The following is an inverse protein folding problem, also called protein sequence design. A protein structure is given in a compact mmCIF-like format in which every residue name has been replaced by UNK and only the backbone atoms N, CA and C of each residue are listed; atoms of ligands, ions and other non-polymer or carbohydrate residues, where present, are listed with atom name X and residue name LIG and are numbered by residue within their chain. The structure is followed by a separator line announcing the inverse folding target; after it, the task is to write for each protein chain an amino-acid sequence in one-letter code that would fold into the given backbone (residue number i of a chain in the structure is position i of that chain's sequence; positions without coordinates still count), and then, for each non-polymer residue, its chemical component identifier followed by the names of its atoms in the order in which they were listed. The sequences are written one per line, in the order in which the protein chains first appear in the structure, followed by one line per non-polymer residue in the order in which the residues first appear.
data_IF_893832246367
#
_entry.id   IF_893832246367
#
_cell.length_a   1.000
_cell.length_b   1.000
_cell.length_c   1.000
_cell.angle_alpha   90.00
_cell.angle_beta   90.00
_cell.angle_gamma   90.00
#
_symmetry.space_group_name_H-M   'P 1'
#
loop_
_entity.id
_entity.type
_entity.pdbx_description
1 polymer ?
#
# COMPACT_ATOMS: atom_id res chain seq x y z
N UNK A 1 -1.34 -38.91 -4.85
CA UNK A 1 -3.20 -38.39 -5.12
C UNK A 1 -2.59 -37.57 -6.36
N UNK A 2 -2.36 -38.08 -7.82
CA UNK A 2 -2.26 -37.23 -9.19
C UNK A 2 -3.50 -36.74 -9.62
N UNK A 3 -3.23 -35.33 -9.75
CA UNK A 3 -3.97 -34.56 -10.37
C UNK A 3 -4.14 -34.74 -11.57
N UNK A 4 -4.89 -35.12 -12.83
CA UNK A 4 -4.76 -34.81 -14.08
C UNK A 4 -5.13 -33.59 -14.73
N UNK A 5 -5.75 -32.30 -13.97
CA UNK A 5 -5.61 -31.12 -14.65
C UNK A 5 -5.09 -29.63 -13.58
N UNK A 6 -4.38 -29.29 -14.22
CA UNK A 6 -3.76 -28.11 -13.47
C UNK A 6 -4.35 -27.26 -12.46
N UNK A 7 -5.76 -27.07 -13.02
CA UNK A 7 -7.28 -26.10 -12.16
C UNK A 7 -7.00 -26.56 -11.21
N UNK A 8 -7.57 -27.90 -10.78
CA UNK A 8 -7.55 -28.95 -9.78
C UNK A 8 -6.74 -29.02 -8.74
N UNK A 9 -5.29 -29.09 -8.89
CA UNK A 9 -4.07 -28.83 -8.73
C UNK A 9 -3.78 -27.49 -7.84
N UNK A 10 -3.93 -26.78 -8.70
CA UNK A 10 -3.62 -24.88 -8.46
C UNK A 10 -5.05 -24.93 -7.30
N UNK A 11 -5.92 -25.55 -7.69
CA UNK A 11 -7.53 -24.91 -6.34
C UNK A 11 -6.90 -25.55 -5.29
N UNK A 12 -6.56 -26.78 -5.14
CA UNK A 12 -6.11 -27.81 -3.67
C UNK A 12 -4.77 -26.89 -3.31
N UNK A 13 -3.85 -26.76 -4.02
CA UNK A 13 -2.67 -25.54 -3.40
C UNK A 13 -3.31 -24.42 -2.52
N UNK A 14 -4.08 -23.93 -3.52
CA UNK A 14 -4.30 -22.18 -2.80
C UNK A 14 -5.37 -22.39 -1.16
N UNK A 15 -6.14 -23.95 -1.66
CA UNK A 15 -6.87 -23.94 -0.30
C UNK A 15 -6.20 -24.21 0.54
N UNK A 16 -5.79 -24.98 0.78
CA UNK A 16 -4.67 -25.99 1.80
C UNK A 16 -3.18 -24.85 2.42
N UNK A 17 -3.09 -24.24 1.37
CA UNK A 17 -2.24 -22.61 1.93
C UNK A 17 -2.90 -21.89 2.02
N UNK A 18 -3.92 -21.30 2.54
CA UNK A 18 -4.71 -20.23 3.13
C UNK A 18 -4.70 -18.86 2.39
N UNK A 19 -4.43 -19.22 1.13
CA UNK A 19 -3.90 -18.27 0.40
C UNK A 19 -4.97 -17.24 -0.14
N UNK A 20 -4.46 -15.77 0.04
CA UNK A 20 -5.60 -14.83 -0.28
C UNK A 20 -5.48 -14.28 -1.62
N UNK A 21 -6.89 -13.98 -2.18
CA UNK A 21 -7.01 -13.26 -3.68
C UNK A 21 -6.24 -12.77 -4.31
N UNK A 22 -5.33 -11.87 -3.75
CA UNK A 22 -4.09 -11.36 -4.49
C UNK A 22 -2.97 -12.44 -4.52
N UNK A 23 -2.69 -13.22 -3.61
CA UNK A 23 -1.80 -14.06 -3.62
C UNK A 23 -1.59 -15.14 -4.88
N UNK A 24 -3.47 -15.90 -4.61
CA UNK A 24 -4.02 -16.55 -6.10
C UNK A 24 -3.59 -15.54 -7.22
N UNK A 25 -4.47 -14.81 -7.63
CA UNK A 25 -3.65 -14.07 -8.44
C UNK A 25 -1.99 -13.95 -9.15
N UNK A 26 -1.49 -14.01 -7.93
CA UNK A 26 0.42 -13.81 -7.98
C UNK A 26 1.06 -14.66 -8.71
N UNK A 27 0.43 -15.63 -8.05
CA UNK A 27 0.90 -17.44 -8.17
C UNK A 27 0.54 -18.10 -9.35
N UNK A 28 -1.00 -17.87 -10.05
CA UNK A 28 -1.74 -17.92 -11.23
C UNK A 28 -0.71 -17.29 -12.31
N UNK A 29 -0.29 -16.40 -11.89
CA UNK A 29 0.78 -15.32 -13.03
C UNK A 29 2.24 -16.21 -13.44
N UNK A 30 2.53 -16.78 -12.01
CA UNK A 30 3.77 -17.40 -11.91
C UNK A 30 4.02 -18.64 -12.89
N UNK A 31 2.45 -20.00 -12.34
CA UNK A 31 2.67 -20.50 -12.82
C UNK A 31 2.78 -20.44 -14.57
N UNK A 32 1.77 -19.78 -15.02
CA UNK A 32 1.02 -19.92 -16.50
C UNK A 32 2.33 -19.40 -17.23
N UNK A 33 3.69 -18.43 -16.69
CA UNK A 33 4.82 -18.18 -17.41
C UNK A 33 5.70 -19.47 -17.18
N UNK A 34 5.85 -20.20 -16.07
CA UNK A 34 6.24 -21.47 -15.97
C UNK A 34 6.20 -22.36 -16.73
N UNK A 35 4.93 -22.98 -16.98
CA UNK A 35 4.49 -23.46 -17.87
C UNK A 35 4.60 -23.68 -19.10
N UNK A 36 4.18 -22.29 -19.66
CA UNK A 36 4.71 -21.30 -21.31
C UNK A 36 5.66 -21.63 -21.10
N UNK A 37 7.01 -21.24 -20.97
CA UNK A 37 8.68 -21.71 -20.43
C UNK A 37 9.10 -22.93 -21.03
N UNK A 38 8.92 -23.96 -19.93
CA UNK A 38 8.62 -25.38 -19.94
C UNK A 38 7.75 -26.06 -21.44
N UNK A 39 7.12 -25.65 -21.88
CA UNK A 39 5.84 -26.31 -22.63
C UNK A 39 5.01 -26.90 -21.83
N UNK A 40 4.91 -27.49 -20.59
CA UNK A 40 4.63 -28.53 -19.89
C UNK A 40 3.33 -27.73 -18.98
N UNK A 41 2.46 -28.91 -18.38
CA UNK A 41 1.22 -28.81 -17.70
C UNK A 41 1.93 -28.63 -16.15
N UNK A 42 1.68 -28.08 -15.36
CA UNK A 42 2.02 -28.33 -13.99
C UNK A 42 1.96 -29.90 -13.40
N UNK A 43 0.97 -30.11 -14.00
CA UNK A 43 1.00 -31.87 -13.65
C UNK A 43 1.76 -32.36 -13.88
N UNK A 44 2.44 -32.14 -14.91
CA UNK A 44 3.20 -33.31 -15.72
C UNK A 44 4.82 -33.20 -15.12
N UNK A 45 4.69 -31.41 -14.86
CA UNK A 45 6.04 -30.86 -14.19
C UNK A 45 6.22 -31.57 -12.96
N UNK A 46 5.33 -31.48 -12.43
CA UNK A 46 5.30 -32.33 -10.39
C UNK A 46 5.29 -33.49 -10.85
N UNK A 47 4.36 -34.35 -11.77
CA UNK A 47 4.68 -35.85 -12.13
C UNK A 47 5.81 -36.39 -12.03
N UNK A 48 6.51 -35.52 -13.24
CA UNK A 48 8.33 -35.63 -13.33
C UNK A 48 9.07 -35.69 -12.15
N UNK A 49 8.84 -34.72 -11.08
CA UNK A 49 9.79 -34.45 -10.40
C UNK A 49 9.31 -35.75 -9.17
N UNK A 50 8.32 -36.23 -8.86
CA UNK A 50 7.81 -36.80 -7.65
C UNK A 50 8.41 -38.52 -8.27
N UNK A 51 8.40 -38.76 -9.72
CA UNK A 51 8.85 -40.05 -10.43
C UNK A 51 10.04 -40.42 -9.80
N UNK A 52 10.83 -39.29 -9.88
CA UNK A 52 12.71 -38.75 -9.94
C UNK A 52 12.55 -39.34 -8.36
N UNK A 53 12.01 -38.66 -7.60
CA UNK A 53 12.21 -38.93 -6.06
C UNK A 53 11.57 -39.85 -5.59
N UNK A 54 10.88 -40.58 -6.31
CA UNK A 54 9.93 -42.14 -6.17
C UNK A 54 11.19 -43.28 -6.38
N UNK A 55 12.11 -43.01 -7.42
CA UNK A 55 12.93 -43.74 -7.96
C UNK A 55 14.39 -43.47 -7.76
N UNK A 56 14.49 -42.47 -6.28
CA UNK A 56 15.65 -42.12 -5.81
C UNK A 56 16.21 -41.68 -6.78
N UNK A 57 16.30 -41.11 -7.82
CA UNK A 57 17.22 -40.53 -8.72
C UNK A 57 18.38 -39.64 -7.96
N UNK A 58 19.54 -39.60 -8.28
CA UNK A 58 20.98 -39.01 -7.62
C UNK A 58 20.10 -37.89 -7.98
N UNK A 59 21.23 -36.60 -6.51
CA UNK A 59 20.26 -34.95 -6.29
C UNK A 59 21.08 -34.35 -8.00
N UNK A 60 21.73 -34.94 -8.01
CA UNK A 60 22.64 -34.20 -9.36
C UNK A 60 22.13 -34.85 -10.87
N UNK A 61 21.14 -35.16 -10.95
CA UNK A 61 20.37 -35.92 -12.03
C UNK A 61 18.86 -35.81 -12.18
N UNK A 62 18.52 -34.93 -11.14
CA UNK A 62 17.05 -34.34 -10.62
C UNK A 62 16.84 -33.21 -11.59
N UNK A 63 15.87 -33.14 -12.30
CA UNK A 63 15.33 -32.59 -13.42
C UNK A 63 14.90 -31.40 -13.44
N UNK A 64 14.00 -31.64 -12.19
CA UNK A 64 14.00 -30.14 -11.06
C UNK A 64 14.83 -28.75 -11.23
N UNK A 65 15.75 -29.56 -10.53
CA UNK A 65 16.98 -28.56 -10.67
C UNK A 65 17.28 -27.69 -11.71
N UNK A 66 17.61 -28.22 -12.85
CA UNK A 66 17.77 -27.84 -14.01
C UNK A 66 16.56 -26.99 -15.27
N UNK A 67 15.06 -27.07 -14.74
CA UNK A 67 14.19 -26.60 -15.11
C UNK A 67 13.71 -25.43 -13.95
N UNK A 68 14.42 -25.47 -12.65
CA UNK A 68 14.26 -24.15 -11.81
C UNK A 68 15.43 -23.23 -12.03
N UNK A 69 16.25 -23.44 -12.77
CA UNK A 69 17.80 -23.00 -13.32
C UNK A 69 17.15 -22.26 -14.80
N UNK A 70 17.00 -22.85 -15.41
CA UNK A 70 16.40 -22.42 -17.11
C UNK A 70 15.94 -21.39 -16.91
N UNK A 71 14.53 -21.69 -15.82
CA UNK A 71 13.39 -20.43 -15.67
C UNK A 71 14.12 -19.19 -15.40
N UNK A 72 14.78 -19.38 -14.28
CA UNK A 72 15.33 -18.18 -13.61
C UNK A 72 16.24 -17.41 -14.93
N UNK A 73 17.18 -18.01 -15.44
CA UNK A 73 17.82 -17.39 -16.74
C UNK A 73 17.21 -16.98 -17.38
N UNK A 74 16.13 -17.22 -17.98
CA UNK A 74 14.83 -16.74 -18.86
C UNK A 74 14.27 -15.65 -17.92
N UNK A 75 14.19 -15.37 -16.64
CA UNK A 75 13.45 -14.35 -15.92
C UNK A 75 14.53 -13.00 -15.80
N UNK A 76 15.84 -13.74 -16.09
CA UNK A 76 16.83 -12.63 -15.63
C UNK A 76 16.79 -12.02 -17.27
N UNK A 77 16.99 -12.64 -18.12
CA UNK A 77 17.29 -11.98 -19.34
C UNK A 77 15.43 -11.18 -19.69
N UNK A 78 14.30 -11.53 -19.22
CA UNK A 78 13.01 -10.57 -19.37
C UNK A 78 12.75 -9.57 -18.34
N UNK A 79 12.95 -9.67 -17.22
CA UNK A 79 12.60 -9.10 -15.90
C UNK A 79 13.26 -8.79 -15.11
N UNK A 80 13.23 -7.90 -13.93
CA UNK A 80 13.65 -7.24 -13.29
C UNK A 80 13.71 -7.47 -11.78
N UNK A 81 14.83 -7.47 -10.94
CA UNK A 81 15.23 -7.84 -9.66
C UNK A 81 13.80 -8.17 -8.97
N UNK A 82 13.10 -7.67 -8.23
CA UNK A 82 11.92 -8.86 -6.92
C UNK A 82 11.21 -9.81 -7.67
N UNK A 83 10.58 -9.69 -9.08
CA UNK A 83 10.22 -10.22 -9.88
C UNK A 83 10.82 -11.83 -9.81
N UNK A 84 11.95 -11.36 -10.14
CA UNK A 84 13.22 -13.10 -10.42
C UNK A 84 12.48 -13.57 -8.86
N UNK A 85 13.01 -12.88 -7.96
CA UNK A 85 12.95 -13.89 -6.33
C UNK A 85 11.60 -14.36 -5.67
N UNK A 86 10.77 -13.92 -6.35
CA UNK A 86 9.00 -13.83 -6.26
C UNK A 86 8.88 -15.16 -6.80
N UNK A 87 8.98 -14.77 -7.76
CA UNK A 87 8.41 -15.54 -8.96
C UNK A 87 9.59 -17.20 -8.73
N UNK A 88 10.62 -17.55 -8.63
CA UNK A 88 11.37 -18.36 -7.80
C UNK A 88 10.95 -19.22 -6.74
N UNK A 89 10.78 -18.22 -5.55
CA UNK A 89 10.26 -18.47 -4.41
C UNK A 89 8.92 -19.35 -4.76
N UNK A 90 7.86 -18.45 -5.47
CA UNK A 90 6.75 -19.02 -5.18
C UNK A 90 6.95 -20.94 -6.10
N UNK A 91 7.58 -20.42 -7.20
CA UNK A 91 7.84 -22.29 -7.79
C UNK A 91 8.67 -23.32 -6.44
N UNK A 92 9.34 -22.62 -6.01
CA UNK A 92 9.76 -23.51 -4.29
C UNK A 92 8.68 -23.77 -3.53
N UNK A 93 8.17 -22.73 -3.31
CA UNK A 93 6.68 -23.08 -2.51
C UNK A 93 5.85 -24.34 -2.85
N UNK A 94 5.38 -24.22 -4.32
CA UNK A 94 4.64 -25.09 -4.63
C UNK A 94 4.94 -26.72 -4.89
N UNK A 95 6.47 -26.64 -4.87
CA UNK A 95 6.93 -28.05 -5.28
C UNK A 95 7.16 -28.54 -3.74
N UNK A 96 7.63 -27.54 -2.73
CA UNK A 96 7.70 -27.86 -1.26
C UNK A 96 6.33 -28.55 -0.78
N UNK A 97 5.30 -28.14 -1.20
CA UNK A 97 3.56 -27.74 -0.63
C UNK A 97 3.52 -29.38 -1.25
N UNK A 98 3.75 -29.94 -2.38
CA UNK A 98 3.87 -31.11 -2.99
C UNK A 98 4.70 -32.15 -2.09
N UNK A 99 5.05 -31.66 -1.46
CA UNK A 99 6.28 -32.95 -1.50
C UNK A 99 7.48 -33.02 -1.93
N UNK A 100 7.85 -32.41 -2.77
CA UNK A 100 9.01 -32.78 -3.42
C UNK A 100 10.10 -31.85 -2.94
N UNK A 101 11.43 -32.33 -2.54
CA UNK A 101 12.43 -31.97 -2.50
C UNK A 101 13.25 -31.21 -3.77
N UNK A 102 13.95 -30.16 -3.28
CA UNK A 102 14.25 -29.08 -4.53
C UNK A 102 15.83 -29.24 -3.86
N UNK A 103 17.02 -29.48 -4.17
CA UNK A 103 18.33 -29.37 -4.61
C UNK A 103 18.67 -27.92 -4.50
N UNK A 104 19.41 -27.96 -3.75
CA UNK A 104 20.02 -26.26 -3.13
C UNK A 104 20.26 -25.55 -4.39
N UNK A 105 19.17 -24.46 -4.97
CA UNK A 105 19.46 -23.77 -5.46
C UNK A 105 20.56 -22.51 -5.38
N UNK A 106 21.38 -21.81 -5.65
CA UNK A 106 22.31 -20.79 -5.68
C UNK A 106 21.31 -19.51 -5.19
N UNK A 107 21.64 -19.04 -4.45
CA UNK A 107 21.02 -17.78 -4.23
C UNK A 107 20.96 -16.74 -5.84
N UNK A 108 20.48 -15.69 -6.07
CA UNK A 108 20.93 -14.50 -7.14
C UNK A 108 21.74 -14.07 -6.52
N UNK A 109 22.85 -13.40 -7.41
CA UNK A 109 23.47 -12.62 -7.82
C UNK A 109 23.05 -10.89 -7.48
N UNK A 110 23.04 -10.54 -6.22
CA UNK A 110 23.06 -9.30 -5.75
C UNK A 110 23.06 -8.04 -7.48
N UNK A 111 24.09 -8.14 -8.02
CA UNK A 111 23.98 -7.61 -9.63
C UNK A 111 22.51 -7.96 -10.65
N UNK A 112 21.68 -8.88 -10.02
CA UNK A 112 20.24 -9.27 -11.27
C UNK A 112 19.22 -8.74 -10.07
N UNK A 113 19.74 -8.49 -8.63
CA UNK A 113 18.12 -8.13 -7.33
C UNK A 113 18.42 -6.88 -7.50
N UNK A 114 19.21 -5.82 -7.52
CA UNK A 114 19.30 -4.64 -7.03
C UNK A 114 18.83 -3.43 -8.72
N UNK A 115 18.52 -4.25 -9.22
CA UNK A 115 18.14 -2.85 -10.30
C UNK A 115 17.21 -2.13 -9.81
N UNK A 116 16.47 -2.66 -8.94
CA UNK A 116 15.67 -1.20 -8.60
C UNK A 116 16.70 -0.30 -7.60
N UNK A 117 16.52 0.93 -8.81
CA UNK A 117 17.05 2.22 -7.60
C UNK A 117 16.68 2.40 -6.50
N UNK A 118 16.98 2.55 -5.62
CA UNK A 118 16.99 3.05 -4.39
C UNK A 118 16.47 4.39 -4.53
N UNK A 119 15.17 4.26 -4.17
CA UNK A 119 14.47 5.68 -3.84
C UNK A 119 15.04 6.30 -2.90
N UNK A 120 15.62 7.71 -3.39
CA UNK A 120 16.12 8.35 -2.55
C UNK A 120 15.22 9.18 -1.93
N UNK A 121 15.48 10.57 -1.33
CA UNK A 121 14.43 11.44 -0.97
C UNK A 121 14.12 12.25 -2.32
N UNK A 122 15.05 12.61 -3.33
CA UNK A 122 15.01 13.55 -4.23
C UNK A 122 14.21 12.78 -5.49
N UNK A 123 13.88 11.28 -5.29
CA UNK A 123 12.97 10.51 -6.12
C UNK A 123 11.68 11.15 -5.52
N UNK A 124 11.41 11.84 -4.63
CA UNK A 124 10.05 11.61 -3.91
C UNK A 124 9.22 13.04 -3.64
N UNK A 125 8.40 13.03 -4.39
CA UNK A 125 7.27 14.64 -5.08
C UNK A 125 7.90 15.76 -3.94
N UNK A 126 8.38 16.57 -4.53
CA UNK A 126 8.13 18.04 -3.48
C UNK A 126 6.74 18.44 -3.17
N UNK A 127 6.70 19.34 -2.18
CA UNK A 127 5.18 20.09 -2.08
C UNK A 127 4.85 20.88 -3.15
N UNK A 128 5.54 21.17 -3.86
CA UNK A 128 5.42 22.17 -4.75
C UNK A 128 4.53 21.55 -6.13
N UNK A 129 5.86 20.36 -6.60
CA UNK A 129 5.22 19.71 -7.11
C UNK A 129 4.01 18.76 -6.73
N UNK A 130 3.28 18.69 -5.72
CA UNK A 130 2.18 18.30 -5.22
C UNK A 130 1.21 19.21 -5.45
N UNK A 131 1.81 20.42 -5.74
CA UNK A 131 0.18 22.13 -5.56
C UNK A 131 0.28 21.89 -6.83
N UNK A 132 1.76 21.66 -7.39
CA UNK A 132 1.01 21.69 -9.33
C UNK A 132 0.31 20.97 -9.39
N UNK A 133 0.10 19.52 -8.89
CA UNK A 133 -0.50 18.54 -9.49
C UNK A 133 -2.20 18.70 -8.84
N UNK A 134 -1.95 19.08 -7.35
CA UNK A 134 -3.49 19.91 -7.32
C UNK A 134 -3.95 21.04 -7.98
N UNK A 135 -3.53 21.67 -8.52
CA UNK A 135 -3.92 22.57 -9.68
C UNK A 135 -4.53 21.65 -10.97
N UNK A 136 -4.13 20.81 -11.21
CA UNK A 136 -4.69 20.12 -12.50
C UNK A 136 -5.13 18.81 -12.60
N UNK A 137 -5.33 18.06 -11.29
CA UNK A 137 -6.27 17.18 -10.96
C UNK A 137 -7.94 17.44 -10.78
N UNK A 138 -8.50 16.42 -11.13
CA UNK A 138 -9.92 16.71 -11.11
C UNK A 138 -10.33 16.63 -9.32
N UNK A 139 -11.64 16.71 -9.26
CA UNK A 139 -11.81 16.87 -7.75
C UNK A 139 -11.82 15.77 -7.29
N UNK A 140 -11.74 14.20 -7.89
CA UNK A 140 -11.89 13.25 -7.04
C UNK A 140 -10.22 12.64 -7.00
N UNK A 141 -9.28 13.02 -8.17
CA UNK A 141 -8.22 12.91 -7.94
C UNK A 141 -7.34 13.86 -6.88
N UNK A 142 -7.86 14.89 -6.52
CA UNK A 142 -7.64 15.99 -5.63
C UNK A 142 -7.64 15.02 -4.12
N UNK A 143 -9.14 14.84 -3.84
CA UNK A 143 -9.19 13.77 -2.59
C UNK A 143 -8.54 12.88 -2.60
N UNK A 144 -7.80 11.93 -3.15
CA UNK A 144 -7.12 10.98 -3.64
C UNK A 144 -5.38 10.84 -3.03
N UNK A 145 -5.16 12.04 -3.57
CA UNK A 145 -3.70 12.79 -3.47
C UNK A 145 -3.83 13.03 -2.10
N UNK A 146 -4.73 14.11 -1.70
CA UNK A 146 -4.64 14.81 -0.03
C UNK A 146 -4.96 13.65 1.18
N UNK A 147 -6.13 12.37 1.08
CA UNK A 147 -5.99 11.37 1.62
C UNK A 147 -4.89 10.27 1.96
N UNK A 148 -4.15 10.28 0.40
CA UNK A 148 -3.11 9.61 1.25
C UNK A 148 -2.12 10.35 1.35
N UNK A 149 -1.87 11.33 1.54
CA UNK A 149 -0.59 12.28 1.93
C UNK A 149 -0.66 12.43 3.39
N UNK A 150 -2.16 12.47 3.75
CA UNK A 150 -2.32 12.75 4.92
C UNK A 150 -2.19 11.81 6.11
N UNK A 151 -2.95 10.45 5.39
CA UNK A 151 -3.11 9.41 5.94
C UNK A 151 -1.57 8.57 6.33
N UNK A 152 -1.44 8.36 5.27
CA UNK A 152 -0.33 7.50 4.87
C UNK A 152 -0.94 5.94 3.99
N UNK A 153 -2.06 5.94 4.10
CA UNK A 153 -3.18 4.78 3.87
C UNK A 153 -2.60 4.30 2.25
N UNK A 154 -2.48 2.76 2.13
CA UNK A 154 -2.43 2.58 0.90
C UNK A 154 -3.82 2.86 0.11
N UNK A 155 -3.49 2.45 -0.90
CA UNK A 155 -4.56 2.57 -2.26
C UNK A 155 -5.65 1.23 -1.61
N UNK A 156 -6.34 -0.01 -1.17
CA UNK A 156 -6.85 -0.45 -0.66
C UNK A 156 -7.64 0.01 0.47
N UNK A 157 -6.90 0.86 1.44
CA UNK A 157 -7.14 1.50 2.49
C UNK A 157 -7.67 2.52 2.50
N UNK A 158 -7.29 3.21 1.46
CA UNK A 158 -8.32 4.69 0.98
C UNK A 158 -9.18 4.52 0.54
N UNK A 159 -9.63 3.54 -0.79
CA UNK A 159 -10.72 3.50 -1.21
C UNK A 159 -12.30 2.44 -0.14
N UNK A 160 -11.37 1.94 0.74
CA UNK A 160 -11.95 1.18 1.85
C UNK A 160 -12.72 2.32 3.06
N UNK A 161 -12.27 3.52 3.22
CA UNK A 161 -13.19 4.82 3.76
C UNK A 161 -14.55 5.32 3.24
N UNK A 162 -15.55 5.49 4.02
CA UNK A 162 -16.69 5.72 3.30
C UNK A 162 -16.83 7.08 3.81
N UNK A 163 -18.27 7.79 3.48
CA UNK A 163 -18.66 8.87 3.94
C UNK A 163 -18.79 9.14 5.84
N UNK A 164 -19.15 7.97 5.96
CA UNK A 164 -19.29 7.40 7.50
C UNK A 164 -17.87 7.58 7.84
N UNK A 165 -16.88 7.43 7.69
CA UNK A 165 -15.51 7.32 8.17
C UNK A 165 -14.78 9.12 8.22
N UNK A 166 -15.50 9.96 7.64
CA UNK A 166 -15.51 11.13 7.87
C UNK A 166 -16.37 11.80 8.73
N UNK A 167 -17.25 11.24 8.93
CA UNK A 167 -18.90 11.62 9.81
C UNK A 167 -18.12 11.52 11.13
N UNK A 168 -18.10 10.30 11.22
CA UNK A 168 -17.81 9.69 12.60
C UNK A 168 -16.19 10.22 13.61
N UNK A 169 -15.42 10.25 12.34
CA UNK A 169 -14.30 10.85 12.62
C UNK A 169 -14.13 12.01 12.85
N UNK A 170 -14.67 12.47 12.88
CA UNK A 170 -14.45 14.69 13.26
C UNK A 170 -16.03 14.79 13.99
N UNK A 171 -16.64 14.16 14.32
CA UNK A 171 -18.03 13.91 15.26
C UNK A 171 -17.65 15.24 16.69
N UNK A 172 -16.10 14.87 16.89
CA UNK A 172 -16.00 15.28 18.25
C UNK A 172 -16.08 16.89 18.17
N UNK A 173 -15.88 17.58 16.75
CA UNK A 173 -15.86 18.93 16.64
C UNK A 173 -16.94 19.12 16.19
N UNK A 174 -17.93 18.67 15.29
CA UNK A 174 -19.27 19.02 14.54
C UNK A 174 -20.36 19.39 15.55
N UNK A 175 -20.65 18.09 16.28
CA UNK A 175 -21.81 17.87 16.92
C UNK A 175 -22.87 17.65 15.95
N UNK A 176 -23.02 17.17 14.82
CA UNK A 176 -24.07 17.44 14.17
C UNK A 176 -24.83 16.29 13.94
N UNK A 177 -26.06 15.82 14.02
CA UNK A 177 -26.62 14.75 13.23
C UNK A 177 -26.99 13.86 12.40
N UNK A 178 -26.75 14.80 10.77
CA UNK A 178 -26.75 14.84 9.93
C UNK A 178 -25.31 14.99 9.36
N UNK A 179 -25.11 14.58 8.14
CA UNK A 179 -23.78 14.34 7.27
C UNK A 179 -23.82 15.32 6.21
N UNK A 180 -25.01 16.01 5.64
CA UNK A 180 -25.04 17.64 4.88
C UNK A 180 -24.50 18.64 6.08
N UNK A 181 -25.01 18.65 7.34
CA UNK A 181 -24.85 19.99 8.22
C UNK A 181 -23.24 19.91 8.84
N UNK A 182 -22.83 18.19 9.02
CA UNK A 182 -21.70 18.30 9.71
C UNK A 182 -20.47 18.59 8.51
N UNK A 183 -21.46 18.65 7.26
CA UNK A 183 -20.05 18.86 5.62
C UNK A 183 -19.84 20.03 5.81
N UNK A 184 -20.92 21.45 5.93
CA UNK A 184 -21.27 22.42 6.50
C UNK A 184 -20.28 23.38 7.14
N UNK A 185 -20.08 22.49 7.94
CA UNK A 185 -18.99 23.19 9.17
C UNK A 185 -17.78 22.83 9.01
N UNK A 186 -17.73 21.56 8.43
CA UNK A 186 -16.01 21.03 7.87
C UNK A 186 -15.71 21.91 6.87
N UNK A 187 -16.33 22.03 5.84
CA UNK A 187 -15.84 22.66 4.55
C UNK A 187 -15.72 24.16 5.24
N UNK A 188 -16.04 25.36 5.90
CA UNK A 188 -15.78 26.46 6.96
C UNK A 188 -14.44 26.48 8.03
N UNK A 189 -14.19 25.21 8.92
CA UNK A 189 -13.24 25.10 9.31
C UNK A 189 -11.97 24.75 8.83
N UNK A 190 -10.58 24.86 9.32
CA UNK A 190 -9.24 24.70 8.89
C UNK A 190 -8.07 24.07 10.59
N UNK A 191 -9.15 23.64 10.98
CA UNK A 191 -8.11 23.07 11.94
C UNK A 191 -8.87 21.51 12.58
N UNK A 192 -9.43 20.92 11.97
CA UNK A 192 -10.02 19.73 12.30
C UNK A 192 -9.17 18.33 11.49
N UNK A 193 -8.67 17.53 12.43
CA UNK A 193 -8.52 16.45 12.43
C UNK A 193 -9.22 15.48 12.42
N UNK A 194 -9.57 14.56 11.40
CA UNK A 194 -10.43 13.52 11.30
C UNK A 194 -9.67 12.14 11.84
N UNK A 195 -10.31 11.57 12.77
CA UNK A 195 -9.29 10.55 12.93
C UNK A 195 -10.03 8.90 11.84
N UNK A 196 -9.04 8.31 11.56
CA UNK A 196 -9.74 7.29 10.58
C UNK A 196 -9.54 5.70 11.54
N UNK A 197 -10.57 4.75 11.75
CA UNK A 197 -10.42 3.30 11.92
C UNK A 197 -10.05 2.62 10.51
N UNK A 198 -9.01 2.21 10.64
CA UNK A 198 -8.96 1.24 9.30
C UNK A 198 -8.75 0.08 9.47
N UNK A 199 -9.20 -0.39 8.74
CA UNK A 199 -8.27 -2.15 8.54
C UNK A 199 -7.28 -2.54 7.25
N UNK A 200 -6.05 -3.00 8.14
CA UNK A 200 -5.04 -3.39 6.86
C UNK A 200 -5.20 -4.16 6.48
N UNK A 201 -5.20 -4.57 4.89
CA UNK A 201 -5.93 -5.12 3.95
C UNK A 201 -4.79 -6.51 4.07
N UNK A 202 -3.67 -6.29 4.16
CA UNK A 202 -2.18 -6.77 4.44
C UNK A 202 -2.53 -8.11 5.58
N UNK A 203 -2.81 -8.14 6.09
CA UNK A 203 -2.50 -8.46 8.00
C UNK A 203 -4.05 -8.39 8.63
N UNK A 204 -5.02 -7.95 8.28
CA UNK A 204 -6.27 -7.89 8.60
C UNK A 204 -6.61 -7.43 9.76
N UNK A 205 -5.52 -6.81 10.32
CA UNK A 205 -5.71 -6.02 11.74
C UNK A 205 -6.07 -4.43 11.67
N UNK A 206 -7.23 -4.17 13.06
CA UNK A 206 -7.35 -2.28 12.90
C UNK A 206 -6.38 -1.50 13.79
N UNK A 207 -5.95 -0.65 12.57
CA UNK A 207 -4.93 0.55 13.08
C UNK A 207 -6.10 1.54 13.36
N UNK A 208 -5.37 2.97 13.38
CA UNK A 208 -5.84 4.23 13.58
C UNK A 208 -4.98 5.41 12.55
N UNK A 209 -5.44 6.35 11.78
CA UNK A 209 -4.69 7.15 10.98
C UNK A 209 -5.43 8.82 11.03
N UNK A 210 -4.85 9.62 10.26
CA UNK A 210 -5.32 10.79 10.15
C UNK A 210 -5.47 11.63 9.33
N UNK A 211 -6.99 12.17 9.09
CA UNK A 211 -6.59 13.37 8.21
C UNK A 211 -6.73 14.81 8.40
N UNK A 212 -5.32 15.58 7.98
CA UNK A 212 -5.25 16.58 8.62
C UNK A 212 -6.11 17.94 7.89
N UNK A 213 -6.22 18.79 8.47
CA UNK A 213 -7.61 19.82 8.41
C UNK A 213 -7.91 20.52 6.22
N UNK A 214 -6.46 20.45 5.53
CA UNK A 214 -6.51 20.50 4.38
C UNK A 214 -7.36 19.88 3.64
N UNK A 215 -7.08 18.24 3.80
CA UNK A 215 -8.00 17.22 2.92
C UNK A 215 -9.36 16.94 3.69
N UNK A 216 -9.26 17.38 5.68
CA UNK A 216 -11.18 17.35 5.26
C UNK A 216 -11.80 18.32 5.35
N UNK A 217 -10.97 19.76 4.70
CA UNK A 217 -11.56 20.66 4.40
C UNK A 217 -11.69 20.67 3.36
N UNK A 218 -11.16 20.36 2.13
CA UNK A 218 -11.24 19.99 0.47
C UNK A 218 -11.96 18.51 0.37
N UNK A 219 -12.33 18.04 1.25
CA UNK A 219 -13.20 16.90 0.76
C UNK A 219 -14.67 17.50 1.27
N UNK A 220 -14.75 17.85 2.44
CA UNK A 220 -16.27 18.72 2.99
C UNK A 220 -16.64 19.67 1.20
N UNK A 221 -15.83 20.65 1.26
CA UNK A 221 -16.37 21.33 -0.19
C UNK A 221 -16.75 20.54 -1.36
N UNK A 222 -15.78 19.81 -1.68
CA UNK A 222 -16.05 18.79 -2.69
C UNK A 222 -17.70 18.06 -2.76
N UNK A 223 -17.63 17.07 -1.82
CA UNK A 223 -18.88 16.71 -1.35
C UNK A 223 -19.94 17.73 -1.17
N UNK A 224 -20.24 18.66 -0.74
CA UNK A 224 -20.80 19.36 -0.64
C UNK A 224 -21.48 19.74 -2.53
N UNK A 225 -20.29 19.99 -3.11
CA UNK A 225 -20.94 20.21 -4.47
C UNK A 225 -21.41 18.83 -5.53
N UNK A 226 -21.07 17.95 -4.65
CA UNK A 226 -21.56 16.58 -5.20
C UNK A 226 -23.15 16.22 -5.04
N UNK A 227 -23.44 16.71 -3.88
CA UNK A 227 -24.85 16.33 -3.31
C UNK A 227 -24.48 15.06 -3.09
N UNK A 228 -23.62 13.99 -2.57
CA UNK A 228 -23.16 13.42 -1.93
C UNK A 228 -23.49 13.02 -0.32
N UNK A 229 -24.43 12.60 0.09
CA UNK A 229 -24.86 12.51 1.69
C UNK A 229 -25.01 11.11 2.29
N UNK A 230 -25.10 9.88 1.17
CA UNK A 230 -25.11 8.97 2.14
C UNK A 230 -23.95 8.49 2.76
N UNK A 231 -23.96 8.37 4.07
CA UNK A 231 -23.07 7.66 4.92
C UNK A 231 -22.04 6.55 4.30
N UNK A 232 -22.56 5.29 4.05
CA UNK A 232 -22.68 4.51 3.76
C UNK A 232 -21.82 4.44 1.95
N UNK A 233 -22.26 5.15 1.54
CA UNK A 233 -21.13 5.24 0.06
C UNK A 233 -19.87 5.79 0.28
N UNK A 234 -19.05 5.60 -0.91
CA UNK A 234 -17.69 5.55 -1.09
C UNK A 234 -16.90 7.16 -0.70
N UNK A 235 -16.08 7.16 -0.11
CA UNK A 235 -15.38 8.61 0.14
C UNK A 235 -14.84 9.02 -1.28
N UNK A 236 -13.67 7.98 -1.54
CA UNK A 236 -13.39 7.83 -2.73
C UNK A 236 -13.92 7.17 -4.14
N UNK A 237 -14.57 7.59 -5.09
CA UNK A 237 -15.58 7.06 -5.93
C UNK A 237 -14.68 6.16 -6.81
N UNK A 238 -13.63 6.67 -7.75
CA UNK A 238 -12.59 5.70 -8.38
C UNK A 238 -12.30 4.89 -7.69
N UNK A 239 -12.23 3.64 -8.87
CA UNK A 239 -11.91 2.44 -8.59
C UNK A 239 -10.06 2.33 -8.86
N UNK A 240 -9.38 1.03 -8.26
CA UNK A 240 -8.05 1.06 -8.11
C UNK A 240 -7.07 1.26 -9.54
N UNK A 241 -7.77 0.80 -10.53
CA UNK A 241 -7.39 0.48 -11.82
C UNK A 241 -7.63 1.95 -12.62
N UNK A 242 -8.78 2.26 -12.05
CA UNK A 242 -9.07 3.87 -12.63
C UNK A 242 -8.39 5.04 -12.47
N UNK A 243 -8.23 5.20 -10.79
CA UNK A 243 -7.46 6.00 -10.17
C UNK A 243 -5.76 5.73 -10.60
N UNK A 244 -5.36 4.54 -10.51
CA UNK A 244 -3.53 4.56 -11.25
C UNK A 244 -4.11 5.18 -12.68
N UNK A 245 -4.07 5.03 -13.35
CA UNK A 245 -4.52 5.56 -14.83
C UNK A 245 -4.47 6.88 -14.78
N UNK A 246 -5.39 7.79 -14.06
CA UNK A 246 -5.28 8.98 -13.25
C UNK A 246 -3.76 9.59 -13.42
N UNK A 247 -3.51 8.89 -12.32
CA UNK A 247 -1.90 9.40 -11.45
C UNK A 247 -1.10 9.70 -12.38
N UNK A 248 -1.25 8.16 -13.32
CA UNK A 248 -0.05 8.18 -14.01
C UNK A 248 -0.66 9.33 -15.87
N UNK A 249 -1.73 9.54 -16.32
CA UNK A 249 -1.89 10.97 -17.40
C UNK A 249 -1.36 11.98 -16.48
N UNK A 250 -2.43 12.26 -15.09
CA UNK A 250 -1.61 13.62 -14.74
C UNK A 250 -0.08 13.63 -14.39
N UNK A 251 0.53 12.64 -13.78
CA UNK A 251 2.13 12.52 -14.06
C UNK A 251 2.67 12.68 -15.26
N UNK A 252 2.44 12.21 -16.42
CA UNK A 252 2.92 12.21 -18.14
C UNK A 252 2.74 13.77 -18.51
N UNK A 253 1.49 14.39 -18.10
CA UNK A 253 0.82 15.81 -18.44
C UNK A 253 1.96 16.96 -17.82
N UNK A 254 2.42 16.16 -16.35
CA UNK A 254 3.35 17.54 -16.03
C UNK A 254 4.43 16.99 -16.19
N UNK A 255 4.80 16.14 -16.47
CA UNK A 255 6.44 16.20 -16.92
C UNK A 255 6.98 15.37 -15.77
N UNK A 256 6.77 14.86 -14.87
CA UNK A 256 7.57 14.40 -13.46
C UNK A 256 8.28 13.42 -13.75
N UNK A 257 8.45 12.58 -14.74
CA UNK A 257 9.10 11.47 -15.09
C UNK A 257 9.11 10.21 -14.87
N UNK A 258 9.98 9.29 -14.48
CA UNK A 258 9.14 8.08 -13.89
C UNK A 258 10.99 7.94 -12.80
N UNK A 259 10.12 6.89 -11.46
CA UNK A 259 11.25 6.74 -11.26
C UNK A 259 11.09 4.75 -10.59
N UNK A 260 12.50 4.04 -10.88
CA UNK A 260 12.51 2.69 -11.26
C UNK A 260 10.90 1.93 -12.04
N UNK A 261 11.20 2.80 -12.91
CA UNK A 261 10.33 2.08 -14.04
C UNK A 261 8.59 2.41 -13.84
N UNK A 262 8.36 3.38 -13.00
CA UNK A 262 7.07 3.65 -13.07
C UNK A 262 6.91 5.44 -12.59
N UNK A 263 5.57 5.92 -13.28
CA UNK A 263 5.64 7.31 -12.94
C UNK A 263 5.62 7.78 -11.71
N UNK A 264 6.47 8.55 -11.23
CA UNK A 264 6.78 9.19 -9.97
C UNK A 264 5.69 10.10 -9.15
N UNK A 265 4.59 10.37 -9.99
CA UNK A 265 3.46 10.75 -9.19
C UNK A 265 2.69 9.99 -9.24
N UNK A 266 2.52 8.49 -8.07
CA UNK A 266 1.61 8.02 -8.02
C UNK A 266 1.71 7.31 -6.58
N UNK A 267 0.25 6.76 -5.45
CA UNK A 267 -0.30 6.21 -4.57
C UNK A 267 0.73 5.84 -3.80
N UNK A 268 1.80 5.12 -4.35
CA UNK A 268 2.36 4.61 -3.50
C UNK A 268 4.23 5.75 -3.37
N UNK A 269 4.42 6.23 -4.15
CA UNK A 269 5.29 7.46 -3.55
C UNK A 269 4.76 8.63 -2.57
N UNK A 270 3.30 8.82 -3.05
CA UNK A 270 2.57 9.74 -1.71
C UNK A 270 2.82 9.28 -0.57
N UNK A 271 2.55 7.94 -0.22
CA UNK A 271 2.17 7.12 0.88
C UNK A 271 3.99 6.99 1.08
N UNK A 272 5.16 7.12 0.52
CA UNK A 272 6.62 7.41 0.59
C UNK A 272 6.64 8.47 1.37
N UNK A 273 6.32 9.52 0.46
CA UNK A 273 6.05 11.13 1.32
C UNK A 273 5.85 11.08 2.29
N UNK A 274 4.28 10.98 2.55
CA UNK A 274 4.14 10.42 4.03
C UNK A 274 4.91 10.10 5.47
N UNK A 275 5.56 8.94 4.86
CA UNK A 275 6.25 8.44 6.04
C UNK A 275 7.64 9.18 6.14
N UNK A 276 8.34 9.88 5.06
CA UNK A 276 9.40 10.25 4.70
C UNK A 276 9.26 12.00 5.48
N UNK A 277 8.52 12.82 5.48
CA UNK A 277 7.77 14.06 5.69
C UNK A 277 7.36 13.99 7.16
N UNK A 278 6.70 12.78 7.82
CA UNK A 278 6.63 12.82 9.24
C UNK A 278 7.79 12.42 10.01
N UNK A 279 8.99 11.57 9.52
CA UNK A 279 10.13 11.40 10.13
C UNK A 279 11.23 11.93 10.15
N UNK A 280 11.52 12.78 8.61
CA UNK A 280 12.61 13.75 8.32
C UNK A 280 12.24 14.84 8.18
N UNK A 281 10.77 15.20 7.86
CA UNK A 281 10.31 17.00 8.12
C UNK A 281 10.38 17.45 6.60
N UNK A 282 10.27 18.77 6.94
CA UNK A 282 10.79 20.07 5.96
C UNK A 282 11.02 21.47 6.94
N UNK A 283 10.62 20.93 8.03
CA UNK A 283 11.54 21.70 8.89
C UNK A 283 10.30 22.75 9.55
N UNK A 284 9.07 22.33 9.33
CA UNK A 284 7.49 23.02 9.71
C UNK A 284 6.74 22.59 10.15
N UNK A 285 7.21 21.24 11.29
CA UNK A 285 6.41 20.66 12.44
C UNK A 285 7.45 19.82 12.84
N UNK A 286 7.05 19.36 14.12
CA UNK A 286 8.31 18.09 14.87
C UNK A 286 8.22 16.94 14.03
N UNK A 287 8.97 16.40 14.28
CA UNK A 287 9.71 14.76 13.66
C UNK A 287 8.71 13.79 14.22
N UNK A 288 8.26 12.53 13.94
CA UNK A 288 8.26 11.37 14.24
C UNK A 288 9.12 10.64 14.47
N UNK A 289 8.89 9.73 15.46
CA UNK A 289 9.71 8.14 15.27
C UNK A 289 9.02 7.48 14.51
N UNK A 290 10.04 6.32 14.02
CA UNK A 290 9.79 5.60 12.91
C UNK A 290 8.34 4.54 13.59
N UNK A 291 8.56 4.13 14.90
CA UNK A 291 7.31 3.25 15.17
C UNK A 291 5.93 4.16 15.81
N UNK A 292 6.14 5.31 15.56
CA UNK A 292 4.87 5.93 15.46
C UNK A 292 4.02 6.33 13.90
N UNK A 293 5.26 6.28 13.11
CA UNK A 293 4.52 6.39 11.87
C UNK A 293 4.33 4.66 11.41
N UNK A 294 5.26 3.79 11.72
CA UNK A 294 4.55 2.94 11.38
C UNK A 294 3.56 2.31 11.99
N UNK A 295 3.04 2.40 12.93
CA UNK A 295 1.17 2.80 13.60
C UNK A 295 0.07 3.49 12.68
N UNK A 296 0.62 4.52 12.30
CA UNK A 296 -0.07 5.23 11.72
C UNK A 296 0.02 4.52 10.16
N UNK A 297 0.77 3.94 10.06
CA UNK A 297 0.42 2.89 8.44
C UNK A 297 -0.24 1.62 8.75
N UNK A 298 -0.53 0.94 9.87
CA UNK A 298 -0.87 -0.40 10.23
C UNK A 298 0.39 -1.08 10.11
N UNK A 299 1.47 -0.79 10.44
CA UNK A 299 2.37 -2.10 10.29
C UNK A 299 2.49 -2.14 11.56
N UNK A 300 2.70 -3.47 11.46
CA UNK A 300 2.57 -4.18 12.68
C UNK A 300 4.06 -4.09 13.94
N UNK A 301 3.57 -3.99 15.48
CA UNK A 301 5.23 -3.75 16.14
C UNK A 301 6.18 -5.44 15.90
N UNK A 302 7.00 -5.75 16.32
CA UNK A 302 7.35 -7.22 16.44
C UNK A 302 6.37 -7.62 17.68
N UNK A 303 6.57 -9.01 17.71
CA UNK A 303 5.23 -9.89 18.75
C UNK A 303 5.65 -9.20 20.01
N UNK A 304 6.98 -9.22 20.54
CA UNK A 304 7.43 -8.58 22.05
C UNK A 304 6.81 -7.10 21.97
N UNK A 305 6.86 -6.43 21.27
CA UNK A 305 6.22 -4.92 21.86
C UNK A 305 5.02 -5.14 21.43
N UNK A 306 3.74 -6.04 20.62
CA UNK A 306 2.49 -5.91 20.63
C UNK A 306 2.14 -6.40 22.13
N UNK A 307 2.77 -7.22 23.53
CA UNK A 307 2.56 -7.61 24.11
C UNK A 307 2.80 -6.75 25.03
N UNK A 308 3.56 -5.62 25.54
CA UNK A 308 3.42 -4.87 26.56
C UNK A 308 3.13 -3.92 25.92
N UNK A 309 2.84 -3.03 24.51
CA UNK A 309 2.60 -1.89 24.88
C UNK A 309 1.23 -1.39 23.90
N UNK A 310 0.16 -0.66 24.75
CA UNK A 310 -1.69 -0.72 24.02
C UNK A 310 -1.50 0.50 23.27
N UNK A 311 -1.64 0.89 22.05
CA UNK A 311 -1.86 1.86 21.21
C UNK A 311 -2.62 2.95 21.78
N UNK A 312 -2.32 4.13 21.91
CA UNK A 312 -3.50 4.68 22.61
C UNK A 312 -3.83 5.77 21.46
N UNK A 313 -4.81 6.13 20.72
CA UNK A 313 -5.16 6.77 19.79
C UNK A 313 -5.36 8.17 20.12
N UNK A 314 -5.57 8.65 20.85
CA UNK A 314 -5.49 9.84 21.58
C UNK A 314 -3.77 10.43 21.17
N UNK A 315 -2.73 9.62 22.15
CA UNK A 315 -1.62 9.84 22.25
C UNK A 315 -1.32 10.16 20.50
N UNK A 316 -1.72 9.09 19.54
CA UNK A 316 -0.88 8.82 18.24
C UNK A 316 -1.30 10.12 17.73
N UNK A 317 -2.65 10.68 17.84
CA UNK A 317 -3.41 11.59 17.13
C UNK A 317 -3.01 13.00 17.73
N UNK A 318 -2.05 12.93 18.75
CA UNK A 318 -1.67 14.32 19.68
C UNK A 318 -0.34 14.54 18.62
N UNK A 319 0.52 13.17 18.80
CA UNK A 319 1.74 13.29 18.10
C UNK A 319 2.11 13.37 15.97
N UNK A 320 0.75 12.89 15.63
CA UNK A 320 0.33 13.25 14.45
C UNK A 320 0.25 14.99 14.23
N UNK A 321 -0.44 15.36 15.00
CA UNK A 321 -1.33 17.29 15.18
C UNK A 321 0.58 18.12 15.24
N UNK A 322 1.05 17.20 16.24
CA UNK A 322 2.68 17.68 15.78
C UNK A 322 3.39 18.19 14.66
N UNK A 323 3.04 16.69 14.39
CA UNK A 323 4.14 16.72 12.86
C UNK A 323 3.15 16.95 11.32
N UNK A 324 1.89 17.43 11.35
CA UNK A 324 0.95 17.28 10.08
C UNK A 324 1.68 18.24 8.89
N UNK A 325 1.88 19.51 9.91
CA UNK A 325 2.86 20.44 9.43
C UNK A 325 3.88 20.25 7.79
N UNK A 326 4.58 18.98 8.48
CA UNK A 326 5.51 18.47 7.12
C UNK A 326 5.02 18.18 6.25
N UNK A 327 3.83 17.36 6.11
CA UNK A 327 2.87 16.87 5.27
C UNK A 327 1.87 17.63 4.59
N UNK A 328 1.37 18.62 4.71
CA UNK A 328 0.47 20.04 4.34
C UNK A 328 1.08 20.65 3.63
N UNK A 329 0.23 21.30 2.20
CA UNK A 329 0.80 21.58 1.34
C UNK A 329 0.42 23.57 1.24
N UNK A 330 -0.73 23.43 1.78
CA UNK A 330 -0.96 24.89 1.98
C UNK A 330 -1.34 25.69 3.09
N UNK A 331 -0.54 25.36 4.53
CA UNK A 331 -0.81 25.58 5.51
C UNK A 331 0.02 25.07 6.69
N UNK A 332 0.58 25.40 7.48
CA UNK A 332 1.08 25.48 8.54
C UNK A 332 0.58 25.26 9.98
N UNK A 333 0.63 23.99 10.63
CA UNK A 333 -0.28 24.01 11.81
C UNK A 333 0.33 24.19 13.34
N UNK A 334 -0.19 24.66 13.94
CA UNK A 334 0.46 25.18 15.50
C UNK A 334 -0.57 23.91 16.38
N UNK A 335 -0.14 24.15 18.01
CA UNK A 335 -1.25 23.22 18.85
C UNK A 335 -0.70 24.56 20.24
N UNK A 336 -2.64 24.22 20.61
CA UNK A 336 -2.51 24.41 22.31
C UNK A 336 -3.17 23.80 23.00
N UNK A 337 -2.29 23.48 24.38
CA UNK A 337 -3.34 22.41 25.08
C UNK A 337 -3.95 23.67 26.13
N UNK A 338 -5.34 23.56 26.45
CA UNK A 338 -6.28 24.46 26.77
C UNK A 338 -7.07 22.91 27.52
N UNK A 339 -7.06 23.20 29.00
CA UNK A 339 -7.67 22.62 29.74
C UNK A 339 -7.75 20.55 29.30
N UNK A 340 -6.36 20.52 28.96
CA UNK A 340 -6.16 18.93 28.74
C UNK A 340 -6.77 18.58 27.63
N UNK A 341 -7.25 19.67 26.40
CA UNK A 341 -7.23 18.99 25.20
C UNK A 341 -6.44 20.01 24.16
N UNK A 342 -6.10 19.35 22.70
CA UNK A 342 -5.28 19.86 21.93
C UNK A 342 -6.30 20.71 20.96
N UNK A 343 -5.59 22.04 21.19
CA UNK A 343 -6.17 23.08 19.74
C UNK A 343 -5.65 22.87 18.70
N UNK A 344 -5.89 22.85 17.25
CA UNK A 344 -5.40 22.75 16.58
C UNK A 344 -5.08 24.41 15.91
N UNK A 345 -4.16 24.99 15.78
CA UNK A 345 -4.06 26.44 15.21
C UNK A 345 -3.56 26.60 13.64
N UNK A 346 -4.16 27.07 12.81
CA UNK A 346 -4.14 27.29 11.40
C UNK A 346 -3.55 28.14 10.77
N UNK A 347 -1.99 28.14 10.38
CA UNK A 347 -1.45 29.34 9.85
C UNK A 347 -1.43 29.54 8.17
N UNK A 348 -1.45 30.22 7.02
CA UNK A 348 -1.40 30.39 6.09
C UNK A 348 0.10 29.84 5.87
N UNK A 349 0.35 29.45 5.05
CA UNK A 349 1.90 29.02 4.23
C UNK A 349 2.65 30.18 3.53
#
# INVERSE_FOLDING_TARGET
MYYTRDQDLIDDFHLKSGHSAGSIKSYRTVFNKYKKFHNMSLCDLLAEAITEQENRTPENRLTIYDRIISFRDYLIKNHIGNTITDSISKIKTFYHYNRVTIPFIPPLNSKYVSKNDLISFADLPTKDELRLAMQFADDELKMWILVIISSGASRCEAKSMTNRTLFEGTNAYHKKDNFHDALKYLARKNNVVCTCKLIRQKTDKPYYTFLNPECVQRIARIKLRQEDFDLDAPLLKYNINHVNHKFKTLNDYLGFGEVGGYARLRPHMLRKFNSTYLTQGSFEGDLLGMDSVDLLHGRGKNKTRQAYYKDNPDFLKFEYIKAMSNISLYRRYDYNIVKGRVKVISKPL
#
